data_IF_737603772025
#
_entry.id   IF_737603772025
#
_cell.length_a   1.000
_cell.length_b   1.000
_cell.length_c   1.000
_cell.angle_alpha   90.00
_cell.angle_beta   90.00
_cell.angle_gamma   90.00
#
_symmetry.space_group_name_H-M   'P 1'
#
loop_
_entity.id
_entity.type
_entity.pdbx_description
1 polymer ?
#
# COMPACT_ATOMS: atom_id res chain seq x y z
N UNK A 1 26.26 -54.82 47.78
CA UNK A 1 25.41 -55.32 47.43
C UNK A 1 24.31 -54.38 46.93
N UNK A 2 23.09 -54.66 46.02
CA UNK A 2 22.55 -54.23 45.61
C UNK A 2 22.72 -52.89 44.52
N UNK A 3 22.92 -53.65 43.29
CA UNK A 3 21.88 -53.26 42.27
C UNK A 3 21.30 -51.92 41.68
N UNK A 4 21.76 -51.58 40.88
CA UNK A 4 21.61 -51.76 38.97
C UNK A 4 20.09 -50.96 38.62
N UNK A 5 20.51 -50.22 37.56
CA UNK A 5 19.09 -49.49 36.81
C UNK A 5 18.21 -48.15 37.12
N UNK A 6 18.90 -47.34 37.56
CA UNK A 6 18.92 -46.06 37.11
C UNK A 6 19.33 -45.39 35.97
N UNK A 7 19.97 -46.28 34.98
CA UNK A 7 20.82 -45.98 34.01
C UNK A 7 20.12 -46.17 32.14
N UNK A 8 19.05 -46.72 32.65
CA UNK A 8 18.59 -47.28 31.11
C UNK A 8 17.21 -46.58 30.45
N UNK A 9 16.99 -45.56 31.12
CA UNK A 9 15.85 -44.38 30.61
C UNK A 9 15.83 -43.51 30.75
N UNK A 10 17.41 -43.33 30.60
CA UNK A 10 17.99 -41.33 30.23
C UNK A 10 18.79 -41.18 28.54
N UNK A 11 18.30 -42.32 27.62
CA UNK A 11 19.00 -42.35 26.55
C UNK A 11 17.47 -42.58 25.40
N UNK A 12 16.12 -42.33 25.71
CA UNK A 12 15.32 -41.98 25.05
C UNK A 12 14.60 -40.53 24.83
N UNK A 13 15.28 -39.92 25.01
CA UNK A 13 14.67 -38.30 25.48
C UNK A 13 16.44 -37.26 24.33
N UNK A 14 17.32 -37.81 23.85
CA UNK A 14 18.23 -37.35 22.73
C UNK A 14 18.51 -37.60 21.46
N UNK A 15 17.03 -37.46 20.67
CA UNK A 15 16.79 -37.73 19.27
C UNK A 15 15.61 -37.46 18.75
N UNK A 16 15.02 -35.78 19.69
CA UNK A 16 14.66 -35.38 18.77
C UNK A 16 14.66 -33.36 18.75
N UNK A 17 15.58 -33.68 18.21
CA UNK A 17 16.08 -31.73 18.50
C UNK A 17 16.63 -31.76 16.70
N UNK A 18 16.49 -32.33 16.29
CA UNK A 18 16.84 -31.47 14.30
C UNK A 18 15.61 -30.57 14.36
N UNK A 19 16.42 -29.86 14.76
CA UNK A 19 16.09 -27.72 14.09
C UNK A 19 15.21 -28.13 12.68
N UNK A 20 14.12 -28.04 12.99
CA UNK A 20 13.23 -27.71 11.99
C UNK A 20 13.54 -26.26 11.76
N UNK A 21 14.65 -25.84 10.92
CA UNK A 21 14.82 -24.46 10.43
C UNK A 21 13.41 -24.06 9.36
N UNK A 22 12.62 -23.60 9.53
CA UNK A 22 12.07 -23.35 8.36
C UNK A 22 12.31 -21.93 8.07
N UNK A 23 12.87 -22.01 7.44
CA UNK A 23 12.96 -21.16 6.24
C UNK A 23 12.12 -20.59 5.11
N UNK A 24 11.53 -19.24 5.97
CA UNK A 24 10.80 -18.61 5.31
C UNK A 24 12.06 -18.06 4.07
N UNK A 25 10.68 -18.56 3.04
CA UNK A 25 11.07 -18.26 1.57
C UNK A 25 10.88 -16.62 1.25
N UNK A 26 12.03 -16.12 0.51
CA UNK A 26 11.27 -14.51 0.24
C UNK A 26 10.21 -14.14 -0.44
N UNK A 27 9.18 -13.69 -0.04
CA UNK A 27 8.72 -13.07 -1.16
C UNK A 27 8.79 -12.55 -1.75
N UNK A 28 8.00 -13.02 -2.74
CA UNK A 28 8.60 -12.69 -4.38
C UNK A 28 7.37 -11.15 -4.60
N UNK A 29 7.12 -10.61 -3.16
CA UNK A 29 6.85 -9.01 -3.42
C UNK A 29 7.56 -8.30 -2.84
N UNK A 30 8.92 -8.53 -2.37
CA UNK A 30 9.84 -7.80 -1.52
C UNK A 30 10.54 -6.82 -2.96
N UNK A 31 9.80 -6.24 -3.60
CA UNK A 31 10.60 -5.34 -4.62
C UNK A 31 9.98 -4.28 -3.97
N UNK A 32 10.96 -3.55 -3.89
CA UNK A 32 11.65 -1.78 -2.87
C UNK A 32 10.18 -0.93 -3.77
N UNK A 33 9.12 -1.06 -3.55
CA UNK A 33 8.49 0.35 -3.87
C UNK A 33 9.02 1.33 -3.06
N UNK A 34 9.04 2.32 -4.67
CA UNK A 34 9.68 3.42 -4.21
C UNK A 34 8.66 4.06 -3.94
N UNK A 35 8.36 5.02 -2.34
CA UNK A 35 7.36 5.72 -1.92
C UNK A 35 7.04 6.82 -3.06
N UNK A 36 5.69 7.47 -3.88
CA UNK A 36 5.78 8.55 -4.01
C UNK A 36 6.01 9.81 -3.16
N UNK A 37 6.75 10.55 -3.79
CA UNK A 37 7.25 11.81 -3.36
C UNK A 37 5.87 12.60 -3.68
N UNK A 38 5.10 13.15 -2.65
CA UNK A 38 4.22 13.77 -2.60
C UNK A 38 4.33 15.41 -2.33
N UNK A 39 4.16 16.24 -2.95
CA UNK A 39 4.67 17.94 -2.84
C UNK A 39 4.29 18.72 -1.87
N UNK A 40 5.30 19.05 -0.98
CA UNK A 40 4.85 19.96 -0.02
C UNK A 40 4.63 21.44 -0.96
N UNK A 41 3.44 22.10 -0.73
CA UNK A 41 3.27 23.88 -0.35
C UNK A 41 2.87 24.58 0.54
N UNK A 42 3.06 25.55 0.46
CA UNK A 42 2.87 27.03 1.60
C UNK A 42 1.88 27.67 1.06
N UNK A 43 1.07 27.49 0.12
CA UNK A 43 -0.39 28.71 -0.36
C UNK A 43 -1.15 28.12 0.28
N UNK A 44 -2.51 28.63 0.22
CA UNK A 44 -4.04 28.86 0.87
C UNK A 44 -4.03 28.19 -0.21
N UNK A 45 -5.27 26.89 -0.28
CA UNK A 45 -6.25 26.68 -1.40
C UNK A 45 -7.70 26.84 -0.39
N UNK A 46 -8.32 27.28 -1.22
CA UNK A 46 -9.85 27.55 -1.17
C UNK A 46 -10.29 25.70 -1.67
N UNK A 47 -11.18 25.24 -0.38
CA UNK A 47 -11.67 23.56 -0.79
C UNK A 47 -13.54 24.20 -1.42
N UNK A 48 -13.39 24.75 -2.18
CA UNK A 48 -14.77 24.96 -3.14
C UNK A 48 -14.95 24.11 -3.87
N UNK A 49 -14.39 23.29 -4.32
CA UNK A 49 -14.59 22.29 -5.18
C UNK A 49 -14.43 22.93 -6.83
N UNK A 50 -13.88 23.87 -6.83
CA UNK A 50 -13.05 24.42 -8.25
C UNK A 50 -11.57 24.61 -8.10
N UNK A 51 -10.86 23.84 -9.10
CA UNK A 51 -9.37 23.10 -9.15
C UNK A 51 -8.78 24.62 -9.93
N UNK A 52 -8.53 25.78 -9.53
CA UNK A 52 -8.30 27.11 -10.47
C UNK A 52 -7.69 27.35 -9.47
N UNK A 53 -6.79 27.18 -8.56
CA UNK A 53 -5.63 27.96 -7.74
C UNK A 53 -4.22 27.11 -9.22
N UNK A 54 -3.19 28.12 -9.06
CA UNK A 54 -2.22 27.85 -9.95
C UNK A 54 -1.28 26.65 -8.81
N UNK A 55 -1.38 26.66 -7.84
CA UNK A 55 -0.75 25.87 -6.96
C UNK A 55 -1.41 24.46 -7.24
N UNK A 56 -2.14 23.92 -8.10
CA UNK A 56 -2.64 22.69 -8.42
C UNK A 56 -1.60 22.30 -9.53
N UNK A 57 -1.06 23.16 -10.23
CA UNK A 57 -0.22 22.71 -11.30
C UNK A 57 1.22 21.96 -10.78
N UNK A 58 1.59 22.05 -9.19
CA UNK A 58 2.37 21.54 -8.45
C UNK A 58 2.20 20.04 -7.81
N UNK A 59 0.88 19.74 -8.00
CA UNK A 59 0.61 18.50 -7.36
C UNK A 59 1.06 17.37 -8.15
N UNK A 60 1.72 16.41 -7.25
CA UNK A 60 1.64 14.89 -8.11
C UNK A 60 0.61 14.26 -8.46
N UNK A 61 0.44 13.72 -9.53
CA UNK A 61 -0.67 13.47 -10.31
C UNK A 61 -0.42 12.20 -11.13
N UNK A 62 -1.69 11.43 -10.84
CA UNK A 62 -1.60 9.93 -11.83
C UNK A 62 -3.70 10.29 -12.45
N UNK A 63 -3.42 9.19 -12.86
CA UNK A 63 -4.90 8.66 -13.74
C UNK A 63 -5.32 8.08 -13.27
N UNK A 64 -6.83 7.51 -13.04
CA UNK A 64 -7.77 6.52 -12.63
C UNK A 64 -8.09 5.28 -13.74
N UNK A 65 -6.70 4.57 -14.33
CA UNK A 65 -7.08 3.51 -15.58
C UNK A 65 -7.94 2.49 -15.51
N UNK A 66 -8.09 2.10 -14.19
CA UNK A 66 -9.09 1.14 -14.35
C UNK A 66 -10.24 1.25 -13.40
N UNK A 67 -12.10 0.75 -13.94
CA UNK A 67 -12.96 0.72 -12.94
C UNK A 67 -12.77 -0.61 -12.21
N UNK A 68 -12.90 -0.90 -10.76
CA UNK A 68 -13.00 -1.83 -10.29
C UNK A 68 -14.20 -2.47 -10.57
N UNK A 69 -15.33 -1.72 -10.26
CA UNK A 69 -16.94 -2.13 -10.45
C UNK A 69 -17.62 -0.79 -10.61
N UNK A 70 -18.83 -1.28 -11.74
CA UNK A 70 -18.86 -2.00 -12.38
C UNK A 70 -18.39 -3.11 -13.33
N UNK A 71 -16.87 -2.11 -13.72
CA UNK A 71 -16.59 -3.09 -15.23
C UNK A 71 -15.61 -4.12 -14.40
N UNK A 72 -15.74 -4.27 -13.50
CA UNK A 72 -14.52 -5.85 -12.69
C UNK A 72 -13.06 -5.63 -12.93
N UNK A 73 -12.62 -4.65 -12.91
CA UNK A 73 -10.79 -3.99 -12.98
C UNK A 73 -10.43 -3.69 -14.69
N UNK A 74 -12.06 -3.46 -15.60
CA UNK A 74 -11.47 -3.21 -16.66
C UNK A 74 -10.68 -1.52 -16.98
N UNK A 75 -10.83 -1.23 -18.16
CA UNK A 75 -10.12 -0.12 -18.33
C UNK A 75 -11.17 0.71 -17.93
N UNK A 76 -11.26 2.10 -17.47
CA UNK A 76 -12.15 2.95 -17.00
C UNK A 76 -12.52 3.97 -18.47
N UNK A 77 -14.29 3.94 -18.38
CA UNK A 77 -15.06 4.48 -19.71
C UNK A 77 -14.77 5.95 -19.49
N UNK A 78 -14.29 6.47 -18.43
CA UNK A 78 -14.27 8.28 -18.64
C UNK A 78 -12.99 8.42 -17.85
N UNK A 79 -12.11 8.76 -18.36
CA UNK A 79 -10.94 9.32 -17.99
C UNK A 79 -10.87 10.80 -16.34
N UNK A 80 -10.68 9.85 -15.25
CA UNK A 80 -10.63 10.60 -13.97
C UNK A 80 -8.50 11.05 -13.40
N UNK A 81 -8.19 12.03 -13.33
CA UNK A 81 -6.83 12.70 -12.76
C UNK A 81 -7.36 12.78 -11.00
N UNK A 82 -6.34 12.32 -10.56
CA UNK A 82 -6.22 12.78 -8.95
C UNK A 82 -5.07 13.65 -9.32
N UNK A 83 -5.34 14.45 -7.88
CA UNK A 83 -3.69 15.56 -7.89
C UNK A 83 -3.86 15.79 -6.06
N UNK A 84 -2.94 15.18 -6.05
CA UNK A 84 -2.32 15.29 -4.21
C UNK A 84 -1.20 16.06 -4.37
N UNK A 85 -0.86 17.31 -3.19
CA UNK A 85 0.01 17.74 -2.29
C UNK A 85 -0.73 17.77 -0.79
N UNK A 86 0.32 18.42 -0.04
CA UNK A 86 0.30 18.51 1.35
C UNK A 86 0.94 19.83 1.86
N UNK A 87 0.37 20.93 2.81
CA UNK A 87 1.19 21.41 3.88
C UNK A 87 1.53 21.20 5.23
N UNK A 88 2.15 21.80 6.02
CA UNK A 88 1.99 21.28 7.30
C UNK A 88 0.69 20.31 8.43
N UNK A 89 -0.30 20.64 8.06
CA UNK A 89 -1.27 20.08 8.38
C UNK A 89 -2.47 19.31 7.70
N UNK A 90 -2.42 19.53 6.61
CA UNK A 90 -3.45 19.17 5.88
C UNK A 90 -2.92 18.42 4.36
N UNK A 91 -3.96 16.98 4.06
CA UNK A 91 -3.50 16.74 2.82
C UNK A 91 -4.71 17.24 1.80
N UNK A 92 -4.34 17.59 0.94
CA UNK A 92 -5.22 18.06 -0.28
C UNK A 92 -5.34 17.23 -1.64
N UNK A 93 -6.36 16.55 -1.64
CA UNK A 93 -6.43 15.51 -2.55
C UNK A 93 -8.08 16.23 -3.34
N UNK A 94 -7.33 16.79 -5.13
CA UNK A 94 -8.47 17.30 -6.10
C UNK A 94 -8.49 15.95 -7.26
N UNK A 95 -9.82 15.88 -7.48
CA UNK A 95 -10.50 14.67 -8.59
C UNK A 95 -11.34 15.65 -9.56
N UNK A 96 -10.43 15.21 -10.96
CA UNK A 96 -10.48 16.08 -12.02
C UNK A 96 -11.25 14.26 -13.38
N UNK A 97 -12.37 14.71 -13.11
CA UNK A 97 -13.47 13.86 -13.86
C UNK A 97 -13.56 14.49 -14.69
N UNK A 98 -13.83 13.35 -16.21
CA UNK A 98 -13.84 14.20 -17.68
C UNK A 98 -15.21 13.42 -17.93
N UNK A 99 -16.35 12.86 -17.13
CA UNK A 99 -17.09 12.60 -17.66
C UNK A 99 -18.15 13.58 -18.75
N UNK A 100 -18.71 13.40 -20.11
CA UNK A 100 -19.41 14.15 -20.54
C UNK A 100 -20.45 14.56 -20.11
N UNK A 101 -21.37 13.73 -19.84
CA UNK A 101 -22.89 13.65 -18.73
C UNK A 101 -22.59 13.81 -17.31
N UNK A 102 -22.56 14.74 -16.60
CA UNK A 102 -22.03 14.77 -14.77
C UNK A 102 -23.65 14.75 -14.25
N UNK A 103 -24.86 15.06 -15.04
CA UNK A 103 -25.95 15.36 -14.21
C UNK A 103 -26.65 13.92 -14.24
N UNK A 104 -26.38 12.36 -14.86
CA UNK A 104 -26.64 11.45 -14.78
C UNK A 104 -26.95 10.88 -13.15
#
# INVERSE_FOLDING_TARGET
>A
MLKRSATICLVLIGLCQTLAIAQEAPSANDEPTTPFQIPRVDTRINVDGVLDEPVWERAWTMTLDYEVQPGENTPAPVRTEVLVMHDESRLYVGFRAYDPDPSA
#
